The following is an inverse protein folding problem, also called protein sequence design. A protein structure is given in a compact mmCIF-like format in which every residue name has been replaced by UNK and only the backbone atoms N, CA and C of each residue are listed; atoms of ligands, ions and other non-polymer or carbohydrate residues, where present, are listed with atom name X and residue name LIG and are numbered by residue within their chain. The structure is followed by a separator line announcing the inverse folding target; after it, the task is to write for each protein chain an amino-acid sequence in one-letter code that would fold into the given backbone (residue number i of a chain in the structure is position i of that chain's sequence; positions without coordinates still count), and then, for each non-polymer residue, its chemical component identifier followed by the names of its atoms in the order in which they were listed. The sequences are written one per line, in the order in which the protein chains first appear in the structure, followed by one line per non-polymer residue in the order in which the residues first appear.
data_IF_987868908007
#
_entry.id   IF_987868908007
#
_cell.length_a   1.000
_cell.length_b   1.000
_cell.length_c   1.000
_cell.angle_alpha   90.00
_cell.angle_beta   90.00
_cell.angle_gamma   90.00
#
_symmetry.space_group_name_H-M   'P 1'
#
loop_
_entity.id
_entity.type
_entity.pdbx_description
1 polymer ?
#
# COMPACT_ATOMS: atom_id res chain seq x y z
N UNK A 1 3.60 -9.72 18.54
CA UNK A 1 2.73 -8.99 18.76
C UNK A 1 1.72 -8.59 17.77
N UNK A 2 0.20 -8.72 17.98
CA UNK A 2 -0.59 -7.97 16.99
C UNK A 2 -1.41 -7.11 17.73
N UNK A 3 -1.24 -5.69 17.33
CA UNK A 3 -1.51 -4.62 17.62
C UNK A 3 -3.13 -4.10 16.86
N UNK A 4 -3.94 -3.83 17.38
CA UNK A 4 -5.16 -2.84 17.39
C UNK A 4 -5.00 -1.41 17.54
N UNK A 5 -5.86 -1.21 16.22
CA UNK A 5 -5.96 0.57 16.39
C UNK A 5 -7.33 0.68 16.00
N UNK A 6 -8.29 1.34 17.26
CA UNK A 6 -10.00 1.73 16.66
C UNK A 6 -9.74 3.39 16.49
N UNK A 7 -9.57 2.99 15.19
CA UNK A 7 -9.97 4.60 14.26
C UNK A 7 -10.54 5.81 14.79
N UNK A 8 -11.69 5.29 15.80
CA UNK A 8 -12.61 6.26 16.56
C UNK A 8 -12.11 6.69 17.63
N UNK A 9 -10.87 6.32 17.63
CA UNK A 9 -10.48 6.70 19.01
C UNK A 9 -8.59 7.47 19.05
N UNK A 10 -9.64 8.97 18.71
CA UNK A 10 -7.82 9.65 18.26
C UNK A 10 -6.94 9.55 19.53
N UNK A 11 -7.26 10.30 20.35
CA UNK A 11 -6.36 10.37 21.62
C UNK A 11 -5.79 9.03 22.07
N UNK A 12 -6.20 7.90 21.90
CA UNK A 12 -5.59 6.48 22.02
C UNK A 12 -4.56 5.99 21.06
N UNK A 13 -5.48 6.24 19.51
CA UNK A 13 -4.30 6.52 18.35
C UNK A 13 -2.93 7.13 18.86
N UNK A 14 -3.09 8.34 19.06
CA UNK A 14 -1.89 8.62 19.15
C UNK A 14 -1.25 8.31 20.31
N UNK A 15 -1.83 7.99 21.24
CA UNK A 15 -0.71 7.78 22.40
C UNK A 15 -0.09 6.18 22.05
N UNK A 16 -1.09 5.68 21.21
CA UNK A 16 -0.18 4.10 20.88
C UNK A 16 1.39 4.48 19.50
N UNK A 17 0.55 5.66 19.03
CA UNK A 17 1.72 6.16 17.92
C UNK A 17 2.65 7.06 18.43
N UNK A 18 3.15 7.06 19.70
CA UNK A 18 3.76 7.90 20.78
C UNK A 18 4.65 6.59 21.44
N UNK A 19 3.62 5.84 21.89
CA UNK A 19 4.57 4.55 22.86
C UNK A 19 5.14 3.50 21.53
N UNK A 20 4.70 3.59 20.50
CA UNK A 20 5.12 2.73 19.76
C UNK A 20 6.78 3.35 18.97
N UNK A 21 6.90 4.62 18.79
CA UNK A 21 8.42 5.42 18.20
C UNK A 21 8.87 6.09 19.99
N UNK A 22 8.82 5.90 20.67
CA UNK A 22 9.19 6.03 22.25
C UNK A 22 10.10 4.61 22.59
N UNK A 23 8.99 3.70 22.00
CA UNK A 23 10.18 2.20 22.26
C UNK A 23 10.40 1.50 21.06
N UNK A 24 10.83 2.09 20.27
CA UNK A 24 10.97 0.97 18.77
C UNK A 24 12.28 0.48 18.92
N UNK A 25 13.27 1.03 20.10
CA UNK A 25 14.37 -0.06 19.89
C UNK A 25 14.05 -1.57 21.18
N UNK A 26 13.43 -1.39 21.93
CA UNK A 26 12.65 -2.40 22.57
C UNK A 26 11.42 -3.17 21.81
N UNK A 27 10.66 -2.69 21.13
CA UNK A 27 9.78 -3.07 20.01
C UNK A 27 10.29 -3.81 19.40
N UNK A 28 11.40 -3.51 18.53
CA UNK A 28 12.16 -3.94 17.68
C UNK A 28 12.72 -5.37 18.10
N UNK A 29 13.44 -5.25 19.21
CA UNK A 29 13.93 -6.75 19.81
C UNK A 29 12.78 -7.57 20.40
N UNK A 30 11.92 -7.21 20.81
CA UNK A 30 10.72 -8.09 21.01
C UNK A 30 9.86 -8.91 19.63
N UNK A 31 9.84 -7.73 19.01
CA UNK A 31 9.06 -8.43 17.49
C UNK A 31 10.31 -9.69 16.41
N UNK A 32 11.68 -9.17 16.68
CA UNK A 32 12.67 -10.37 15.98
C UNK A 32 12.50 -11.50 16.96
N UNK A 33 11.96 -11.33 18.14
CA UNK A 33 12.31 -12.54 19.59
C UNK A 33 10.93 -12.97 19.41
N UNK A 34 9.68 -12.55 18.93
CA UNK A 34 8.12 -13.38 18.57
C UNK A 34 8.48 -13.98 17.00
N UNK A 35 8.97 -13.27 16.22
CA UNK A 35 9.17 -13.84 14.35
C UNK A 35 10.09 -15.56 14.67
N UNK A 36 11.35 -15.00 15.89
CA UNK A 36 12.07 -16.18 15.94
C UNK A 36 11.34 -17.05 16.21
N UNK A 37 10.82 -17.28 17.85
CA UNK A 37 10.14 -18.01 18.62
C UNK A 37 9.19 -18.45 17.09
N UNK A 38 8.64 -17.96 16.82
CA UNK A 38 7.30 -18.61 15.69
C UNK A 38 7.82 -19.69 14.75
N UNK A 39 9.20 -19.09 14.32
CA UNK A 39 9.73 -19.41 12.99
C UNK A 39 10.91 -20.31 13.25
N UNK A 40 11.27 -20.47 14.05
CA UNK A 40 12.51 -20.81 14.63
C UNK A 40 12.90 -22.39 13.65
N UNK A 41 11.74 -23.30 14.19
CA UNK A 41 11.83 -24.79 13.69
C UNK A 41 11.92 -25.08 12.10
N UNK A 42 11.24 -23.91 11.39
CA UNK A 42 11.29 -24.00 9.86
C UNK A 42 12.12 -24.64 9.39
N UNK A 43 12.03 -25.05 8.07
CA UNK A 43 13.24 -25.62 7.01
C UNK A 43 14.25 -24.36 7.02
N UNK A 44 13.91 -22.88 6.68
CA UNK A 44 14.63 -22.11 6.05
C UNK A 44 15.11 -21.93 7.52
N UNK A 45 15.48 -21.39 8.79
CA UNK A 45 15.25 -21.01 9.54
C UNK A 45 16.71 -21.80 10.42
N UNK A 46 16.04 -23.38 10.41
CA UNK A 46 16.84 -24.63 11.03
C UNK A 46 17.96 -24.74 10.09
N UNK A 47 18.47 -24.54 8.88
CA UNK A 47 19.35 -24.10 8.03
C UNK A 47 20.76 -23.25 8.60
N UNK A 48 20.09 -22.36 9.59
CA UNK A 48 21.18 -21.33 9.79
C UNK A 48 21.44 -21.52 11.46
N UNK A 49 20.09 -21.75 11.97
CA UNK A 49 20.40 -21.68 13.50
C UNK A 49 20.41 -23.31 14.24
N UNK A 50 19.87 -23.92 13.17
CA UNK A 50 20.34 -25.60 14.31
C UNK A 50 19.82 -25.31 15.63
N UNK A 51 20.45 -26.25 16.64
CA UNK A 51 20.65 -26.40 17.82
C UNK A 51 21.23 -25.07 18.67
N UNK A 52 20.89 -23.90 18.22
CA UNK A 52 21.72 -22.96 18.26
C UNK A 52 20.24 -21.89 19.35
N UNK A 53 21.32 -21.41 20.68
CA UNK A 53 20.21 -20.35 21.49
C UNK A 53 19.43 -19.01 20.80
N UNK A 54 18.17 -19.29 20.04
CA UNK A 54 17.74 -18.08 19.54
C UNK A 54 17.58 -16.96 20.30
N UNK A 55 18.74 -16.17 19.70
CA UNK A 55 18.40 -14.89 19.99
C UNK A 55 19.04 -14.08 18.74
N UNK A 56 19.30 -12.25 18.72
CA UNK A 56 19.55 -11.69 18.10
C UNK A 56 20.84 -11.40 17.62
N UNK A 57 21.83 -11.89 18.67
CA UNK A 57 22.88 -12.20 18.21
C UNK A 57 23.36 -13.27 17.42
N UNK A 58 22.98 -14.18 17.73
CA UNK A 58 22.91 -15.49 16.93
C UNK A 58 22.28 -15.35 15.34
N UNK A 59 21.13 -14.55 15.39
CA UNK A 59 20.04 -14.34 13.85
C UNK A 59 21.23 -13.63 13.22
N UNK A 60 21.67 -12.23 13.50
CA UNK A 60 22.41 -11.86 12.86
C UNK A 60 23.51 -11.98 12.39
N UNK A 61 24.30 -13.12 13.32
CA UNK A 61 25.36 -13.81 12.91
C UNK A 61 25.35 -14.64 11.67
N UNK A 62 24.22 -15.78 11.53
CA UNK A 62 23.93 -16.79 10.85
C UNK A 62 22.99 -16.67 10.11
N UNK A 63 22.17 -16.02 9.96
CA UNK A 63 20.73 -15.68 9.23
C UNK A 63 21.45 -14.74 8.01
N UNK A 64 21.71 -14.87 6.76
CA UNK A 64 21.98 -14.03 6.00
C UNK A 64 21.28 -13.34 5.51
N UNK A 65 21.67 -12.00 5.11
CA UNK A 65 20.77 -10.90 4.42
C UNK A 65 20.94 -11.96 2.66
N UNK A 66 19.29 -11.81 2.58
CA UNK A 66 19.02 -12.55 0.91
C UNK A 66 18.13 -11.19 0.26
N UNK A 67 18.22 -11.47 -0.63
CA UNK A 67 17.67 -11.30 -2.34
C UNK A 67 16.17 -12.32 -2.92
N UNK A 68 15.32 -11.40 -3.29
CA UNK A 68 14.34 -12.58 -4.00
C UNK A 68 14.90 -14.07 -4.65
N UNK A 69 15.66 -13.71 -5.39
CA UNK A 69 16.32 -15.14 -5.98
C UNK A 69 16.35 -16.23 -4.79
N UNK A 70 16.92 -15.77 -4.07
CA UNK A 70 17.47 -17.33 -2.84
C UNK A 70 16.71 -17.28 -2.15
N UNK A 71 15.54 -16.55 -1.84
CA UNK A 71 14.21 -17.16 -1.60
C UNK A 71 13.19 -18.01 -2.64
N UNK A 72 13.68 -17.53 -3.71
CA UNK A 72 12.16 -17.87 -4.90
C UNK A 72 12.29 -19.63 -4.65
N UNK A 73 13.06 -20.60 -4.36
CA UNK A 73 13.12 -21.71 -4.12
C UNK A 73 11.91 -22.17 -3.55
N UNK A 74 12.11 -21.59 -2.04
CA UNK A 74 10.98 -21.74 -1.06
C UNK A 74 9.59 -21.83 -1.25
N UNK A 75 9.31 -20.50 -2.67
CA UNK A 75 7.86 -19.95 -2.58
C UNK A 75 7.56 -20.51 -3.51
N UNK A 76 8.42 -20.67 -4.25
CA UNK A 76 7.82 -22.11 -5.72
C UNK A 76 7.63 -23.33 -5.19
N UNK A 77 8.11 -24.08 -4.22
CA UNK A 77 7.79 -25.52 -3.38
C UNK A 77 6.68 -24.58 -2.74
N UNK A 78 6.32 -24.09 -2.21
CA UNK A 78 4.47 -23.43 -1.77
C UNK A 78 4.12 -23.43 -2.88
N UNK A 79 3.87 -22.95 -3.26
CA UNK A 79 3.55 -22.74 -4.90
C UNK A 79 2.64 -24.01 -5.58
N UNK A 80 3.63 -25.36 -5.17
CA UNK A 80 3.25 -26.39 -5.67
C UNK A 80 3.06 -27.51 -4.60
N UNK A 81 2.26 -27.22 -3.73
CA UNK A 81 2.06 -27.80 -2.76
C UNK A 81 2.40 -27.99 -1.43
N UNK A 82 3.64 -28.16 -0.76
CA UNK A 82 4.37 -27.98 0.02
C UNK A 82 4.61 -27.29 1.21
N UNK A 83 4.21 -27.83 2.67
CA UNK A 83 3.23 -27.24 3.51
C UNK A 83 4.28 -25.76 4.14
N UNK A 84 3.81 -24.64 4.68
CA UNK A 84 4.25 -23.76 5.21
C UNK A 84 5.16 -23.22 6.06
N UNK A 85 5.30 -24.56 6.57
CA UNK A 85 6.76 -24.86 7.28
C UNK A 85 7.78 -24.73 6.92
N UNK A 86 8.31 -24.69 5.39
CA UNK A 86 9.13 -24.57 5.19
C UNK A 86 9.82 -23.30 5.37
N UNK A 87 8.92 -22.19 5.04
CA UNK A 87 9.30 -20.62 6.14
C UNK A 87 8.66 -20.36 6.47
N UNK A 88 7.38 -20.55 7.23
CA UNK A 88 6.56 -20.38 8.05
C UNK A 88 5.41 -21.29 8.80
N UNK A 89 5.99 -20.99 10.18
CA UNK A 89 4.71 -22.04 11.28
C UNK A 89 3.22 -21.69 10.95
N UNK A 90 3.16 -20.49 10.42
CA UNK A 90 1.71 -20.49 10.32
C UNK A 90 1.16 -20.93 9.02
N UNK A 91 -0.03 -21.06 8.49
CA UNK A 91 -0.03 -21.72 7.31
C UNK A 91 -0.32 -20.19 6.42
N UNK A 92 0.00 -20.20 5.18
CA UNK A 92 0.16 -19.12 3.92
C UNK A 92 -0.94 -19.38 3.45
N UNK A 93 -1.39 -18.27 3.51
CA UNK A 93 -2.95 -18.06 2.74
C UNK A 93 -2.90 -17.84 1.12
N UNK A 94 -2.23 -16.98 1.07
CA UNK A 94 -1.58 -16.30 -0.52
C UNK A 94 -0.76 -15.85 -0.67
N UNK A 95 -0.45 -15.45 -1.68
CA UNK A 95 1.15 -15.10 -2.35
C UNK A 95 0.54 -13.37 -3.35
N UNK A 96 1.14 -12.56 -2.14
CA UNK A 96 0.95 -11.26 -2.38
C UNK A 96 2.05 -10.85 -3.88
N UNK A 97 1.99 -10.51 -5.29
CA UNK A 97 2.25 -10.13 -6.00
C UNK A 97 2.81 -8.68 -6.24
N UNK A 98 3.93 -8.52 -6.16
CA UNK A 98 4.89 -7.03 -6.30
C UNK A 98 5.10 -6.78 -7.54
N UNK A 99 4.97 -5.33 -7.85
CA UNK A 99 5.05 -4.57 -8.69
C UNK A 99 6.90 -5.31 -9.66
N UNK A 100 7.60 -5.06 -8.43
CA UNK A 100 8.97 -5.54 -9.03
C UNK A 100 8.87 -7.19 -9.15
N UNK A 101 9.47 -6.87 -10.54
CA UNK A 101 9.90 -8.61 -11.37
C UNK A 101 11.27 -9.19 -11.11
N UNK A 102 11.39 -10.82 -11.08
CA UNK A 102 12.24 -11.72 -11.15
C UNK A 102 12.13 -12.43 -12.14
N UNK A 103 13.19 -12.01 -13.20
CA UNK A 103 13.02 -12.70 -14.76
C UNK A 103 11.66 -12.34 -15.27
N UNK A 104 11.06 -11.20 -15.47
CA UNK A 104 10.07 -11.16 -16.19
C UNK A 104 8.67 -11.18 -15.48
N UNK A 105 8.59 -12.16 -14.47
CA UNK A 105 7.66 -12.09 -13.45
C UNK A 105 7.62 -11.98 -12.46
N UNK A 106 6.27 -11.15 -11.80
CA UNK A 106 5.85 -10.62 -10.66
C UNK A 106 6.76 -11.13 -8.93
N UNK A 107 7.18 -10.92 -8.62
CA UNK A 107 7.67 -11.19 -7.29
C UNK A 107 6.42 -12.11 -6.32
N UNK A 108 6.35 -13.08 -5.61
CA UNK A 108 5.04 -13.60 -5.01
C UNK A 108 5.45 -13.52 -3.61
N UNK A 109 5.14 -12.56 -2.64
CA UNK A 109 5.44 -12.72 -1.11
C UNK A 109 4.51 -13.54 -0.59
N UNK A 110 4.81 -14.24 0.51
CA UNK A 110 4.02 -15.16 1.55
C UNK A 110 3.24 -14.37 2.54
N UNK A 111 1.99 -14.69 2.57
CA UNK A 111 1.43 -13.96 4.02
C UNK A 111 0.04 -14.91 4.30
N UNK A 112 -0.01 -14.60 6.01
CA UNK A 112 -1.25 -15.08 6.82
C UNK A 112 -1.81 -14.11 7.09
N UNK A 113 -2.81 -14.70 7.66
CA UNK A 113 -4.12 -14.01 8.31
C UNK A 113 -3.82 -12.90 9.22
N UNK A 114 -2.79 -13.21 9.93
CA UNK A 114 -2.43 -12.47 11.22
C UNK A 114 -1.35 -11.21 10.20
N UNK A 115 -1.14 -11.24 9.30
CA UNK A 115 0.01 -10.41 8.45
C UNK A 115 -1.37 -9.60 8.07
N UNK A 116 -2.18 -9.91 7.44
CA UNK A 116 -3.63 -8.98 6.80
C UNK A 116 -4.20 -8.25 8.18
N UNK A 117 -4.20 -8.89 9.39
CA UNK A 117 -4.84 -7.79 10.40
C UNK A 117 -3.63 -6.75 10.89
N UNK A 118 -2.53 -7.11 10.95
CA UNK A 118 -1.07 -5.93 10.66
C UNK A 118 -1.31 -4.64 9.77
N UNK A 119 -1.63 -5.00 8.35
CA UNK A 119 -1.81 -4.02 7.17
C UNK A 119 -3.03 -3.31 7.40
N UNK A 120 -3.91 -4.02 8.34
CA UNK A 120 -5.39 -3.25 8.71
C UNK A 120 -4.97 -2.55 10.16
N UNK A 121 -4.13 -2.93 10.73
CA UNK A 121 -3.73 -1.98 11.75
C UNK A 121 -2.96 -0.42 11.10
N UNK A 122 -1.92 -0.99 10.12
CA UNK A 122 -1.84 0.28 9.74
C UNK A 122 -2.91 1.74 9.25
N UNK A 123 -3.67 0.81 8.17
CA UNK A 123 -4.84 1.85 8.03
C UNK A 123 -5.60 2.58 8.98
N UNK A 124 -5.54 1.37 10.07
CA UNK A 124 -6.57 2.35 11.06
C UNK A 124 -6.05 3.54 11.86
N UNK A 125 -4.39 3.47 11.84
CA UNK A 125 -3.64 4.23 12.77
C UNK A 125 -3.30 5.62 11.68
N UNK A 126 -3.37 5.33 10.36
CA UNK A 126 -3.78 6.92 9.98
C UNK A 126 -4.94 8.00 10.13
N UNK A 127 -5.60 7.35 10.48
CA UNK A 127 -6.92 8.56 10.83
C UNK A 127 -6.82 9.05 12.07
N UNK A 128 -6.09 8.24 13.29
CA UNK A 128 -6.15 9.62 14.18
C UNK A 128 -4.47 10.46 13.80
N UNK A 129 -3.70 10.03 13.12
CA UNK A 129 -2.67 11.14 12.72
C UNK A 129 -3.20 12.34 11.71
N UNK A 130 -3.98 11.83 10.92
CA UNK A 130 -4.97 12.91 10.00
C UNK A 130 -5.77 14.09 10.65
N UNK A 131 -6.29 13.55 11.55
CA UNK A 131 -7.48 13.85 12.63
C UNK A 131 -6.88 15.18 13.54
N UNK A 132 -5.61 15.11 13.35
CA UNK A 132 -4.04 16.18 14.33
C UNK A 132 -4.05 16.92 13.35
N UNK A 133 -4.91 17.13 12.00
CA UNK A 133 -3.90 18.23 10.93
C UNK A 133 -5.02 19.25 10.13
N UNK A 134 -6.54 18.14 10.15
CA UNK A 134 -7.29 17.94 9.41
C UNK A 134 -9.05 18.09 10.24
N UNK A 135 -9.46 18.93 10.56
CA UNK A 135 -10.56 18.89 11.45
C UNK A 135 -12.06 18.39 10.64
N UNK A 136 -12.96 17.90 11.15
CA UNK A 136 -14.30 17.57 10.88
C UNK A 136 -14.03 16.75 9.67
N UNK A 137 -13.14 15.45 9.17
CA UNK A 137 -13.08 14.57 8.56
C UNK A 137 -13.87 13.93 8.34
N UNK A 138 -14.96 13.60 9.56
CA UNK A 138 -16.05 13.01 10.41
C UNK A 138 -17.43 12.95 9.39
N UNK A 139 -17.49 14.80 9.27
CA UNK A 139 -18.45 15.12 9.00
C UNK A 139 -18.71 15.17 7.10
N UNK A 140 -18.03 14.19 6.32
CA UNK A 140 -18.20 14.07 5.37
C UNK A 140 -17.67 12.65 4.85
N UNK A 141 -17.53 12.45 3.45
CA UNK A 141 -17.04 10.99 2.28
C UNK A 141 -15.68 11.32 1.94
N UNK A 142 -14.75 10.44 2.02
CA UNK A 142 -13.54 10.53 1.34
C UNK A 142 -13.79 9.48 -0.34
N UNK A 143 -13.75 10.45 -1.78
CA UNK A 143 -13.44 9.93 -2.73
C UNK A 143 -12.51 9.03 -3.19
N UNK A 144 -12.36 8.09 -2.77
CA UNK A 144 -11.17 7.01 -3.28
C UNK A 144 -11.77 6.40 -4.69
N UNK A 145 -10.69 6.39 -5.05
CA UNK A 145 -10.58 5.29 -6.80
C UNK A 145 -10.18 3.81 -6.17
N UNK A 146 -10.71 3.35 -5.64
CA UNK A 146 -9.50 1.93 -5.54
C UNK A 146 -9.96 0.74 -6.55
N UNK A 147 -9.15 0.06 -6.69
CA UNK A 147 -8.93 -0.92 -8.44
C UNK A 147 -8.71 -2.00 -7.91
N UNK A 148 -9.26 -3.53 -8.23
CA UNK A 148 -8.88 -4.61 -7.99
C UNK A 148 -8.11 -4.62 -9.47
N UNK A 149 -7.37 -6.33 -9.07
CA UNK A 149 -6.24 -6.23 -10.13
C UNK A 149 -6.51 -7.83 -10.64
N UNK A 150 -5.99 -8.50 -11.81
CA UNK A 150 -6.37 -10.28 -12.23
C UNK A 150 -5.48 -10.78 -11.03
N UNK A 151 -6.21 -12.22 -10.50
CA UNK A 151 -5.64 -13.04 -9.83
C UNK A 151 -5.52 -14.23 -10.59
N UNK A 152 -4.48 -15.10 -10.12
CA UNK A 152 -3.78 -16.18 -10.48
C UNK A 152 -3.92 -17.26 -9.31
N UNK A 153 -3.95 -18.29 -10.05
CA UNK A 153 -4.11 -20.00 -9.04
C UNK A 153 -2.64 -20.92 -9.28
N UNK A 154 -1.90 -20.81 -7.94
CA UNK A 154 -0.68 -21.89 -8.95
C UNK A 154 -1.12 -23.33 -8.42
N UNK A 155 -0.53 -24.43 -8.68
CA UNK A 155 -0.91 -25.63 -8.91
C UNK A 155 -1.27 -26.22 -7.59
N UNK A 156 -0.92 -25.61 -6.27
CA UNK A 156 -1.15 -25.74 -4.80
C UNK A 156 -2.57 -25.39 -4.59
N UNK A 157 -3.51 -24.30 -5.34
CA UNK A 157 -4.73 -24.26 -4.97
C UNK A 157 -4.33 -22.29 -4.14
N UNK A 158 -3.11 -21.96 -4.16
CA UNK A 158 -2.81 -20.70 -3.45
C UNK A 158 -3.48 -19.81 -4.36
N UNK A 159 -3.94 -18.86 -4.14
CA UNK A 159 -4.36 -17.88 -4.83
C UNK A 159 -3.01 -16.46 -4.92
N UNK A 160 -2.66 -16.08 -6.16
CA UNK A 160 -1.60 -15.03 -6.06
C UNK A 160 -1.81 -13.97 -6.68
N UNK A 161 -2.05 -12.52 -6.24
CA UNK A 161 -2.08 -11.13 -6.77
C UNK A 161 -2.20 -10.20 -5.85
N UNK A 162 -2.12 -9.02 -6.23
CA UNK A 162 -1.77 -7.82 -5.65
C UNK A 162 -2.34 -7.74 -4.42
N UNK A 163 -0.99 -7.28 -3.40
CA UNK A 163 -1.22 -6.78 -1.92
C UNK A 163 -2.76 -6.30 -1.93
N UNK A 164 -3.24 -4.93 -2.64
CA UNK A 164 -4.52 -4.03 -2.63
C UNK A 164 -5.55 -5.05 -3.08
N UNK A 165 -5.22 -5.88 -3.81
CA UNK A 165 -6.55 -6.69 -4.27
C UNK A 165 -6.76 -7.94 -3.69
N UNK A 166 -5.31 -8.33 -2.64
CA UNK A 166 -5.90 -9.20 -1.21
C UNK A 166 -6.46 -8.77 -0.13
N UNK A 167 -6.68 -6.94 -0.28
CA UNK A 167 -6.92 -6.08 0.88
C UNK A 167 -8.69 -6.03 0.48
N UNK A 168 -8.98 -5.75 -0.22
CA UNK A 168 -10.16 -5.28 -0.98
C UNK A 168 -10.86 -6.42 -1.08
N UNK A 169 -10.42 -7.48 -1.17
CA UNK A 169 -11.18 -8.95 -1.52
C UNK A 169 -11.39 -9.31 0.60
N UNK A 170 -10.83 -8.95 1.31
CA UNK A 170 -10.83 -9.07 2.82
C UNK A 170 -12.24 -8.78 3.05
N UNK A 171 -12.47 -9.91 4.54
CA UNK A 171 -13.14 -9.39 5.32
C UNK A 171 -12.87 -7.85 6.13
N UNK A 172 -11.68 -8.24 6.07
CA UNK A 172 -10.92 -6.60 6.64
C UNK A 172 -11.48 -5.25 5.81
N UNK A 173 -11.69 -5.03 4.60
CA UNK A 173 -12.49 -4.34 3.93
C UNK A 173 -13.79 -4.40 3.99
N UNK A 174 -14.26 -5.89 3.59
CA UNK A 174 -15.66 -5.59 2.84
C UNK A 174 -16.94 -5.79 4.12
N UNK A 175 -16.07 -6.07 5.46
CA UNK A 175 -17.35 -5.93 6.69
C UNK A 175 -15.99 -5.30 7.63
N UNK A 176 -15.71 -4.40 7.29
CA UNK A 176 -14.79 -3.04 8.07
C UNK A 176 -15.84 -2.60 9.15
N UNK A 177 -15.74 -2.43 10.46
CA UNK A 177 -16.55 -1.83 11.82
C UNK A 177 -16.69 -0.54 10.94
N UNK A 178 -17.93 -0.11 11.59
CA UNK A 178 -17.97 1.41 10.77
C UNK A 178 -17.21 2.44 11.65
N UNK A 179 -16.63 3.26 10.90
CA UNK A 179 -15.85 4.91 11.10
C UNK A 179 -16.48 5.86 10.82
N UNK A 180 -16.51 6.52 11.01
CA UNK A 180 -16.84 8.23 10.79
C UNK A 180 -16.16 8.61 9.73
N UNK A 181 -14.78 7.97 9.94
CA UNK A 181 -13.62 8.35 9.16
C UNK A 181 -13.43 7.97 7.96
N UNK A 182 -13.56 6.57 7.60
CA UNK A 182 -14.11 5.91 6.38
C UNK A 182 -15.15 5.74 5.60
N UNK A 183 -15.77 6.12 5.36
CA UNK A 183 -17.48 6.78 5.09
C UNK A 183 -16.51 6.77 2.90
N UNK A 184 -16.75 5.89 2.56
CA UNK A 184 -16.21 6.31 1.28
C UNK A 184 -17.46 6.69 0.03
N UNK A 185 -17.40 7.24 -0.48
CA UNK A 185 -18.53 7.47 -1.89
C UNK A 185 -18.36 6.02 -2.99
N UNK A 186 -17.32 5.31 -3.09
CA UNK A 186 -17.12 3.97 -3.85
C UNK A 186 -17.90 3.15 -3.13
N UNK A 187 -19.43 2.49 -3.50
CA UNK A 187 -19.76 1.05 -3.06
C UNK A 187 -18.87 0.12 -2.70
N UNK A 188 -18.43 -1.05 -2.37
CA UNK A 188 -17.51 -2.59 -2.58
C UNK A 188 -17.93 -3.01 -3.67
N UNK A 189 -18.71 -2.85 -4.18
CA UNK A 189 -19.12 -3.74 -5.54
C UNK A 189 -18.77 -3.06 -6.78
N UNK A 190 -18.54 -1.52 -6.46
CA UNK A 190 -17.64 -0.50 -7.52
C UNK A 190 -16.19 -1.08 -7.75
N UNK A 191 -15.88 -1.02 -6.26
CA UNK A 191 -14.81 -1.25 -6.27
C UNK A 191 -13.60 -2.89 -6.66
N UNK A 192 -14.77 -3.94 -6.49
CA UNK A 192 -14.47 -5.11 -6.52
C UNK A 192 -14.79 -5.73 -8.34
N UNK A 193 -15.22 -4.85 -9.19
CA UNK A 193 -15.43 -4.74 -10.36
C UNK A 193 -14.57 -5.37 -11.08
N UNK A 194 -14.34 -6.28 -11.21
CA UNK A 194 -13.16 -6.37 -12.20
C UNK A 194 -13.16 -6.36 -13.72
N UNK A 195 -14.14 -5.66 -14.45
CA UNK A 195 -14.11 -5.00 -15.30
C UNK A 195 -13.20 -3.23 -14.77
N UNK A 196 -12.21 -2.70 -14.75
CA UNK A 196 -11.55 -1.75 -14.56
C UNK A 196 -12.19 -0.48 -15.56
N UNK A 197 -13.01 -0.74 -16.76
CA UNK A 197 -13.64 0.77 -17.14
C UNK A 197 -14.71 0.98 -16.62
N UNK A 198 -15.95 -0.13 -16.36
CA UNK A 198 -16.97 -0.17 -15.68
C UNK A 198 -16.84 0.26 -13.62
N UNK A 199 -15.56 -0.38 -13.66
CA UNK A 199 -15.32 0.03 -11.90
C UNK A 199 -15.08 1.39 -11.93
N UNK A 200 -14.17 2.04 -12.94
CA UNK A 200 -13.71 3.64 -12.81
C UNK A 200 -15.22 4.48 -13.20
N UNK A 201 -16.02 3.72 -14.05
CA UNK A 201 -17.05 4.95 -14.20
C UNK A 201 -18.16 4.80 -13.05
N UNK A 202 -18.29 3.70 -12.69
CA UNK A 202 -19.55 3.48 -11.65
C UNK A 202 -18.48 4.48 -10.01
N UNK A 203 -17.22 4.19 -10.07
CA UNK A 203 -17.02 5.32 -9.18
C UNK A 203 -16.90 6.50 -8.94
N UNK A 204 -16.74 7.38 -9.91
CA UNK A 204 -16.63 8.37 -10.46
C UNK A 204 -18.49 8.99 -10.83
N UNK A 205 -19.27 8.41 -11.52
CA UNK A 205 -20.34 8.40 -10.97
C UNK A 205 -21.11 8.80 -9.90
N UNK A 206 -20.75 7.76 -8.85
CA UNK A 206 -21.20 7.95 -7.24
C UNK A 206 -20.58 9.13 -6.56
N UNK A 207 -18.98 9.18 -6.79
CA UNK A 207 -18.46 10.40 -6.51
C UNK A 207 -18.98 12.41 -6.51
N UNK A 208 -19.50 12.20 -8.09
CA UNK A 208 -20.05 12.76 -8.68
C UNK A 208 -21.39 12.94 -8.30
N UNK A 209 -22.43 12.40 -7.79
CA UNK A 209 -23.47 12.17 -7.39
C UNK A 209 -23.38 12.65 -5.61
N UNK A 210 -22.55 12.59 -5.26
CA UNK A 210 -22.63 12.63 -3.81
C UNK A 210 -21.29 13.80 -3.45
N UNK A 211 -21.05 14.99 -3.91
CA UNK A 211 -19.90 15.53 -4.21
C UNK A 211 -20.13 16.83 -2.95
N UNK A 212 -20.99 17.03 -3.10
CA UNK A 212 -21.62 18.20 -1.57
C UNK A 212 -21.11 17.58 -0.14
N UNK A 213 -20.54 15.82 -0.14
CA UNK A 213 -20.16 15.44 1.31
C UNK A 213 -18.76 15.47 0.73
N UNK A 214 -18.30 15.02 -0.05
CA UNK A 214 -16.31 14.91 -0.35
C UNK A 214 -15.75 16.01 0.57
N UNK A 215 -14.63 15.51 1.32
CA UNK A 215 -14.24 16.10 1.49
C UNK A 215 -12.59 15.92 1.59
N UNK A 216 -12.19 14.73 1.11
CA UNK A 216 -10.70 14.18 0.48
C UNK A 216 -11.00 13.64 -0.80
N UNK A 217 -10.52 13.66 -2.01
CA UNK A 217 -10.31 12.72 -3.30
C UNK A 217 -8.64 11.81 -3.26
N UNK A 218 -8.64 10.63 -3.74
CA UNK A 218 -7.88 10.03 -3.87
C UNK A 218 -7.74 8.69 -5.00
N UNK A 219 -6.55 8.58 -4.86
CA UNK A 219 -6.51 6.60 -5.35
C UNK A 219 -5.13 6.41 -4.48
N UNK A 220 -4.39 5.22 -4.73
CA UNK A 220 -3.24 4.41 -3.69
C UNK A 220 -2.09 5.76 -4.63
N UNK A 221 -2.23 5.58 -6.02
CA UNK A 221 -0.95 6.30 -6.75
C UNK A 221 -1.30 7.61 -7.31
N UNK A 222 -0.36 8.87 -7.83
CA UNK A 222 -0.90 10.02 -8.15
C UNK A 222 -1.26 9.88 -9.97
N UNK A 223 -0.83 8.89 -10.39
CA UNK A 223 -0.36 8.40 -11.56
C UNK A 223 -1.96 7.47 -11.80
N UNK A 224 -2.71 6.92 -10.69
CA UNK A 224 -4.24 6.40 -10.91
C UNK A 224 -5.50 7.29 -10.78
N UNK A 225 -5.27 8.73 -10.20
CA UNK A 225 -5.80 9.66 -9.99
C UNK A 225 -6.28 10.69 -11.32
N UNK A 226 -4.54 10.78 -11.44
CA UNK A 226 -4.80 11.54 -12.81
C UNK A 226 -5.72 10.68 -14.14
N UNK A 227 -5.44 9.16 -14.14
CA UNK A 227 -6.29 8.83 -15.01
C UNK A 227 -7.35 8.80 -15.04
N UNK A 228 -7.73 8.65 -13.60
CA UNK A 228 -9.54 9.21 -13.51
C UNK A 228 -9.84 10.24 -13.53
N UNK A 229 -8.97 11.46 -13.61
CA UNK A 229 -9.28 12.56 -14.11
C UNK A 229 -9.40 12.70 -15.74
N UNK A 230 -8.15 12.34 -16.35
CA UNK A 230 -8.25 11.77 -17.66
C UNK A 230 -9.43 11.18 -18.28
N UNK A 231 -10.00 9.95 -17.31
CA UNK A 231 -11.32 9.39 -17.82
C UNK A 231 -12.47 10.21 -17.61
N UNK A 232 -12.45 10.78 -16.32
CA UNK A 232 -13.73 11.91 -16.79
C UNK A 232 -13.35 13.20 -17.60
N UNK A 233 -12.62 13.11 -18.23
CA UNK A 233 -12.27 14.25 -19.90
C UNK A 233 -12.89 13.42 -20.47
N UNK A 234 -13.09 12.34 -20.73
CA UNK A 234 -13.50 11.83 -22.30
C UNK A 234 -14.79 11.35 -21.97
N UNK A 235 -15.91 11.28 -20.51
CA UNK A 235 -16.29 10.46 -19.89
C UNK A 235 -17.76 11.40 -19.77
N UNK A 236 -17.25 12.64 -19.02
CA UNK A 236 -18.38 13.45 -18.44
C UNK A 236 -19.95 14.28 -19.21
N UNK A 237 -19.60 13.99 -20.40
CA UNK A 237 -20.82 14.19 -21.19
C UNK A 237 -21.86 13.00 -20.63
N UNK A 238 -21.80 11.56 -20.58
CA UNK A 238 -22.37 10.79 -20.24
C UNK A 238 -22.89 10.57 -19.02
N UNK A 239 -21.52 10.60 -18.28
CA UNK A 239 -21.74 10.48 -16.61
C UNK A 239 -23.02 11.75 -15.84
N UNK A 240 -22.89 12.97 -16.92
CA UNK A 240 -24.07 14.11 -16.77
C UNK A 240 -25.20 13.57 -17.21
N UNK A 241 -25.11 12.98 -18.63
CA UNK A 241 -26.65 12.26 -19.22
C UNK A 241 -27.23 10.94 -18.07
N UNK A 242 -26.44 10.15 -17.74
CA UNK A 242 -26.43 9.55 -16.15
C UNK A 242 -27.53 9.79 -14.79
N UNK A 243 -26.92 11.19 -14.48
CA UNK A 243 -27.29 11.95 -13.15
C UNK A 243 -28.53 12.84 -13.88
N UNK A 244 -28.62 13.33 -15.09
CA UNK A 244 -29.87 13.95 -15.65
C UNK A 244 -31.20 13.07 -15.58
N UNK A 245 -30.73 11.54 -15.92
CA UNK A 245 -31.77 10.66 -16.59
C UNK A 245 -32.03 9.81 -15.32
N UNK A 246 -31.17 9.73 -14.22
CA UNK A 246 -31.65 8.53 -13.20
C UNK A 246 -31.09 7.20 -13.49
N UNK A 247 -30.60 7.27 -14.92
CA UNK A 247 -30.33 5.83 -15.58
C UNK A 247 -28.83 5.49 -15.56
N UNK A 248 -28.10 4.29 -15.33
CA UNK A 248 -26.68 3.92 -15.62
C UNK A 248 -26.75 3.75 -17.25
N UNK A 249 -25.62 3.88 -17.70
CA UNK A 249 -24.99 3.65 -18.99
C UNK A 249 -25.58 2.12 -19.24
N UNK A 250 -25.71 1.66 -20.46
CA UNK A 250 -26.65 0.17 -20.85
C UNK A 250 -25.44 -0.46 -20.91
N UNK A 251 -24.06 -0.39 -21.69
CA UNK A 251 -22.86 -0.69 -21.48
C UNK A 251 -22.08 -0.85 -20.03
N UNK A 252 -22.55 -0.60 -18.87
CA UNK A 252 -22.17 -1.10 -17.82
C UNK A 252 -23.31 -2.14 -17.24
N UNK A 253 -22.49 -4.07 -17.77
CA UNK A 253 -23.13 -5.27 -17.26
C UNK A 253 -22.96 -5.57 -16.24
N UNK A 254 -22.01 -4.91 -15.29
CA UNK A 254 -21.61 -5.72 -14.13
C UNK A 254 -22.71 -5.42 -13.21
N UNK A 255 -23.54 -6.50 -12.91
CA UNK A 255 -25.08 -6.25 -11.61
C UNK A 255 -24.48 -6.07 -10.55
N UNK A 256 -23.59 -5.67 -9.76
CA UNK A 256 -22.56 -5.33 -8.65
C UNK A 256 -22.74 -4.05 -8.94
N UNK A 257 -21.97 -3.38 -9.50
CA UNK A 257 -21.84 -1.83 -9.96
C UNK A 257 -23.38 -1.56 -9.85
N UNK A 258 -24.37 -2.12 -11.23
CA UNK A 258 -25.33 -1.57 -11.60
C UNK A 258 -26.10 -1.09 -10.55
N UNK A 259 -26.91 -2.38 -9.53
CA UNK A 259 -27.34 -2.11 -8.26
C UNK A 259 -26.60 -1.02 -7.20
N UNK A 260 -25.64 -0.92 -6.87
CA UNK A 260 -24.82 -0.18 -6.36
C UNK A 260 -25.17 1.54 -7.00
N UNK A 261 -24.67 1.65 -7.70
CA UNK A 261 -25.02 3.06 -8.64
C UNK A 261 -26.35 3.25 -8.23
N UNK A 262 -27.21 2.19 -8.98
CA UNK A 262 -28.77 2.66 -8.91
C UNK A 262 -29.29 3.12 -7.16
N UNK A 263 -28.73 2.44 -6.55
CA UNK A 263 -29.31 2.91 -4.79
C UNK A 263 -28.64 3.91 -4.14
N UNK A 264 -27.64 4.84 -5.27
CA UNK A 264 -26.73 5.79 -4.38
C UNK A 264 -27.42 7.46 -5.98
N UNK A 265 -27.89 6.73 -7.35
CA UNK A 265 -28.20 7.69 -8.23
C UNK A 265 -29.55 8.10 -7.72
N UNK A 266 -30.62 6.90 -7.02
CA UNK A 266 -31.63 7.13 -6.63
C UNK A 266 -32.87 8.03 -7.35
N UNK A 267 -32.83 9.12 -8.34
CA UNK A 267 -33.66 9.66 -9.20
C UNK A 267 -32.89 10.78 -9.69
N UNK A 268 -33.63 11.33 -10.88
CA UNK A 268 -33.07 12.04 -11.94
C UNK A 268 -32.49 13.71 -11.53
N UNK A 269 -31.59 14.04 -11.34
CA UNK A 269 -31.02 15.42 -10.85
C UNK A 269 -30.37 16.37 -12.18
N UNK A 270 -31.23 16.95 -12.87
CA UNK A 270 -30.95 17.99 -13.96
C UNK A 270 -29.99 19.34 -13.36
N UNK A 271 -30.49 19.85 -12.12
CA UNK A 271 -29.34 20.44 -11.53
C UNK A 271 -28.21 20.44 -11.51
N UNK A 272 -27.57 18.95 -11.29
CA UNK A 272 -26.33 18.09 -10.88
C UNK A 272 -25.97 18.27 -12.25
N UNK A 273 -26.65 17.79 -12.68
CA UNK A 273 -26.07 17.69 -14.37
C UNK A 273 -25.30 18.55 -15.03
N UNK A 274 -26.49 20.01 -14.90
CA UNK A 274 -26.29 21.31 -15.85
C UNK A 274 -24.66 21.48 -15.18
N UNK A 275 -24.61 21.43 -13.29
CA UNK A 275 -23.65 22.42 -12.98
C UNK A 275 -22.24 21.64 -12.94
N UNK A 276 -22.31 19.80 -13.39
CA UNK A 276 -20.75 19.78 -13.83
C UNK A 276 -20.67 19.62 -15.56
N UNK A 277 -21.65 19.74 -16.44
CA UNK A 277 -21.55 20.05 -17.77
C UNK A 277 -21.09 21.37 -17.94
N UNK A 278 -21.40 21.87 -16.64
CA UNK A 278 -20.95 23.94 -17.02
C UNK A 278 -19.62 23.96 -16.68
N UNK A 279 -19.52 23.04 -15.87
CA UNK A 279 -17.80 22.88 -14.90
C UNK A 279 -16.55 22.41 -16.53
N UNK A 280 -17.10 21.04 -16.48
CA UNK A 280 -16.52 20.05 -17.05
C UNK A 280 -16.14 20.78 -18.94
N UNK A 281 -17.17 21.51 -19.05
CA UNK A 281 -17.63 22.05 -20.73
C UNK A 281 -16.25 23.39 -20.74
N UNK A 282 -15.84 23.73 -19.52
CA UNK A 282 -15.07 24.67 -19.66
C UNK A 282 -13.53 24.72 -20.81
N UNK A 283 -12.77 25.33 -21.21
CA UNK A 283 -11.57 25.07 -22.55
C UNK A 283 -10.50 24.40 -20.92
N UNK A 284 -10.27 25.44 -19.58
CA UNK A 284 -9.27 24.77 -18.98
C UNK A 284 -10.00 24.28 -17.49
N UNK A 285 -9.23 23.17 -17.43
CA UNK A 285 -9.62 21.76 -16.29
C UNK A 285 -8.68 22.53 -15.36
N UNK A 286 -7.84 23.84 -14.94
CA UNK A 286 -7.05 24.22 -14.28
C UNK A 286 -7.80 24.02 -12.61
N UNK A 287 -7.30 23.30 -11.76
CA UNK A 287 -8.35 23.41 -10.44
C UNK A 287 -9.66 22.54 -10.49
N UNK A 288 -9.91 21.86 -11.50
CA UNK A 288 -11.61 20.77 -11.65
C UNK A 288 -11.65 20.05 -10.73
N UNK A 289 -10.78 19.67 -9.49
CA UNK A 289 -10.96 18.81 -8.78
C UNK A 289 -11.96 20.05 -7.73
N UNK A 290 -11.12 21.11 -7.75
CA UNK A 290 -11.81 21.85 -6.23
C UNK A 290 -13.26 22.68 -7.17
N UNK A 291 -13.38 22.46 -8.62
CA UNK A 291 -14.48 22.52 -8.55
C UNK A 291 -15.96 21.98 -8.69
N UNK A 292 -15.20 20.64 -9.22
CA UNK A 292 -16.38 19.41 -8.90
C UNK A 292 -16.59 18.80 -7.42
N UNK A 293 -15.65 19.57 -6.62
CA UNK A 293 -15.71 18.78 -5.06
C UNK A 293 -15.54 19.68 -4.33
N UNK A 294 -15.92 20.82 -4.12
CA UNK A 294 -15.80 22.12 -3.22
C UNK A 294 -15.34 21.97 -2.20
N UNK A 295 -15.53 21.12 -1.06
CA UNK A 295 -15.09 20.82 0.26
C UNK A 295 -13.71 19.69 0.63
N UNK A 296 -13.67 19.80 -0.91
CA UNK A 296 -12.58 18.71 -0.79
C UNK A 296 -11.27 19.89 0.06
N UNK A 297 -10.41 18.99 1.09
CA UNK A 297 -9.59 19.60 1.78
C UNK A 297 -8.30 19.25 1.68
N UNK A 298 -7.85 17.92 0.68
CA UNK A 298 -6.93 17.61 0.03
C UNK A 298 -6.73 16.61 -0.48
N UNK A 299 -6.12 16.02 -1.28
CA UNK A 299 -5.98 14.97 -2.40
C UNK A 299 -5.07 14.27 -2.24
N UNK A 300 -5.28 12.92 -1.41
CA UNK A 300 -4.16 11.88 -0.72
C UNK A 300 -3.95 10.86 -2.01
N UNK A 301 -2.86 10.89 -2.13
CA UNK A 301 -2.18 10.40 -3.52
C UNK A 301 -0.49 10.20 -2.82
N UNK A 302 -0.07 8.94 -2.78
CA UNK A 302 1.33 8.73 -3.23
C UNK A 302 2.26 9.70 -4.61
N UNK A 303 3.25 10.78 -4.19
CA UNK A 303 3.49 11.75 -4.82
C UNK A 303 5.39 11.66 -4.56
N UNK A 304 5.89 10.23 -3.47
CA UNK A 304 7.28 10.30 -3.47
C UNK A 304 7.56 9.23 -4.27
N UNK A 305 9.18 9.59 -4.63
CA UNK A 305 9.81 8.69 -5.85
C UNK A 305 9.37 8.80 -6.63
N UNK A 306 9.25 7.98 -7.89
CA UNK A 306 8.72 7.76 -9.21
C UNK A 306 7.49 8.74 -9.27
N UNK A 307 6.63 8.75 -8.21
CA UNK A 307 5.49 9.64 -8.43
C UNK A 307 5.64 10.77 -8.42
N UNK A 308 6.37 11.53 -8.12
CA UNK A 308 7.02 12.93 -7.78
C UNK A 308 6.90 13.63 -9.22
N UNK A 309 6.94 12.86 -10.50
CA UNK A 309 6.97 13.73 -11.76
C UNK A 309 5.48 13.76 -11.85
N UNK A 310 4.67 13.85 -11.35
CA UNK A 310 3.24 14.14 -11.43
C UNK A 310 2.76 15.17 -11.03
N UNK A 311 3.42 15.51 -10.11
CA UNK A 311 3.07 16.77 -8.70
C UNK A 311 2.62 17.86 -9.37
N UNK A 312 3.27 18.51 -10.94
CA UNK A 312 2.81 19.96 -11.49
C UNK A 312 1.54 19.39 -12.45
N UNK A 313 1.64 18.23 -13.02
CA UNK A 313 -0.28 18.06 -13.50
C UNK A 313 -1.25 17.84 -12.46
N UNK A 314 -0.78 17.45 -11.07
CA UNK A 314 -1.75 16.96 -9.92
C UNK A 314 -1.66 18.59 -9.33
N UNK A 315 -0.52 19.47 -9.38
CA UNK A 315 -0.97 21.02 -9.16
C UNK A 315 -2.09 21.80 -10.08
N UNK A 316 -1.73 21.60 -10.78
CA UNK A 316 -2.66 22.04 -12.10
C UNK A 316 -4.26 21.76 -11.86
N UNK A 317 -4.47 20.28 -11.94
CA UNK A 317 -5.77 19.34 -11.82
C UNK A 317 -6.72 20.18 -10.31
N UNK A 318 -5.36 20.30 -9.21
CA UNK A 318 -6.23 20.35 -8.03
C UNK A 318 -7.02 22.08 -7.91
N UNK A 319 -6.00 22.95 -8.20
CA UNK A 319 -6.34 24.29 -7.79
C UNK A 319 -5.29 24.36 -6.38
N UNK A 320 -4.23 24.19 -6.21
CA UNK A 320 -4.07 24.12 -4.69
C UNK A 320 -4.22 23.33 -3.64
N UNK A 321 -5.37 22.61 -3.87
CA UNK A 321 -5.41 21.84 -2.72
C UNK A 321 -3.97 20.51 -2.13
N UNK A 322 -3.56 20.73 -0.52
CA UNK A 322 -2.40 19.90 -0.41
C UNK A 322 -2.26 18.15 -0.97
N UNK A 323 -1.64 17.94 -1.37
CA UNK A 323 -1.15 16.43 -1.67
C UNK A 323 -0.55 15.81 -0.54
N UNK A 324 -1.30 15.21 -0.44
CA UNK A 324 -0.74 13.94 1.11
C UNK A 324 -0.24 12.85 0.29
N UNK A 325 1.12 12.26 1.22
CA UNK A 325 1.34 11.14 0.54
C UNK A 325 1.47 10.28 2.60
N UNK A 326 0.29 9.24 2.97
CA UNK A 326 0.02 8.92 3.83
C UNK A 326 1.16 7.92 4.29
N UNK A 327 1.25 7.26 3.51
CA UNK A 327 1.69 5.55 4.02
C UNK A 327 2.81 5.08 3.11
N UNK A 328 3.73 4.48 3.45
CA UNK A 328 5.08 3.79 2.95
C UNK A 328 4.74 2.30 3.05
N UNK A 329 4.84 1.27 2.33
CA UNK A 329 3.96 -0.06 2.04
C UNK A 329 4.30 -0.69 0.70
N UNK A 330 4.39 -2.22 0.90
CA UNK A 330 5.02 -2.87 -0.11
C UNK A 330 4.21 -4.23 -0.34
N UNK A 331 4.15 -5.24 -0.90
CA UNK A 331 3.69 -6.44 -0.98
C UNK A 331 4.56 -7.16 0.22
N UNK A 332 5.63 -7.17 0.44
CA UNK A 332 6.62 -8.20 1.49
C UNK A 332 6.25 -7.69 2.61
N UNK A 333 5.90 -6.23 2.72
CA UNK A 333 5.48 -5.97 4.22
C UNK A 333 4.80 -3.95 4.56
N UNK A 334 4.25 -4.17 5.01
CA UNK A 334 3.69 -2.51 5.31
C UNK A 334 4.78 -1.58 6.58
N UNK A 335 5.19 -1.05 5.73
CA UNK A 335 6.56 0.01 6.72
C UNK A 335 6.17 0.83 7.77
N UNK A 336 5.57 1.73 7.14
CA UNK A 336 5.36 2.98 7.54
C UNK A 336 4.71 4.21 7.32
N UNK A 337 4.41 5.13 7.82
CA UNK A 337 3.08 6.29 8.11
C UNK A 337 4.01 7.65 7.84
N UNK A 338 3.32 8.61 7.54
CA UNK A 338 3.78 9.82 7.21
C UNK A 338 3.15 10.73 8.72
N UNK A 339 3.84 11.36 9.70
CA UNK A 339 3.56 11.62 10.82
C UNK A 339 3.12 12.89 10.75
N UNK A 340 3.34 14.16 9.72
CA UNK A 340 3.66 15.46 9.05
C UNK A 340 2.69 15.17 7.49
N UNK A 341 1.68 15.08 7.35
CA UNK A 341 1.05 14.40 6.42
C UNK A 341 0.71 15.93 5.42
N UNK A 342 0.25 17.27 6.06
CA UNK A 342 0.62 18.47 5.30
C UNK A 342 2.05 18.81 4.57
N UNK A 343 3.06 18.13 5.44
CA UNK A 343 4.68 18.59 4.60
C UNK A 343 3.94 18.96 3.01
N UNK A 344 4.83 19.81 2.49
CA UNK A 344 5.43 19.71 1.03
C UNK A 344 5.83 18.68 0.60
N UNK A 345 4.99 17.98 -0.89
CA UNK A 345 5.68 17.05 -0.82
C UNK A 345 7.61 16.52 -1.58
N UNK A 346 7.71 17.92 -1.34
CA UNK A 346 9.06 17.38 -1.56
C UNK A 346 9.63 16.75 -0.14
N UNK A 347 9.24 17.10 1.32
CA UNK A 347 9.48 16.85 2.30
C UNK A 347 9.13 16.10 3.56
N UNK A 348 8.33 14.99 2.52
CA UNK A 348 7.62 13.85 3.11
C UNK A 348 8.72 13.16 3.89
N UNK A 349 8.37 12.57 4.65
CA UNK A 349 9.26 11.87 5.63
C UNK A 349 8.10 10.32 6.33
N UNK A 350 8.67 8.96 6.04
CA UNK A 350 8.20 8.07 6.71
C UNK A 350 8.20 7.20 8.15
N UNK A 351 7.58 7.46 8.81
CA UNK A 351 8.17 7.01 9.86
C UNK A 351 7.76 5.59 9.83
N UNK A 352 8.72 4.43 10.46
CA UNK A 352 8.73 3.41 10.26
C UNK A 352 7.56 3.06 11.61
N UNK A 353 6.76 1.99 11.06
CA UNK A 353 6.34 1.64 12.67
C UNK A 353 6.79 0.45 13.29
N UNK A 354 7.69 0.72 14.56
CA UNK A 354 8.56 -0.71 14.49
C UNK A 354 7.64 -2.34 15.04
N UNK A 355 6.29 -1.91 14.91
CA UNK A 355 5.70 -3.37 15.38
C UNK A 355 5.54 -3.90 14.14
N UNK A 356 5.69 -3.80 12.76
CA UNK A 356 5.12 -3.94 11.73
C UNK A 356 6.08 -5.10 10.90
N UNK A 357 7.02 -4.95 11.21
CA UNK A 357 8.98 -6.33 10.75
C UNK A 357 9.77 -6.27 11.65
N UNK A 358 10.84 -6.55 11.62
CA UNK A 358 11.98 -6.43 12.15
C UNK A 358 13.31 -5.59 10.78
N UNK A 359 13.29 -4.54 11.59
CA UNK A 359 13.77 -3.83 10.21
C UNK A 359 15.66 -3.81 10.33
N UNK A 360 16.15 -3.62 9.50
CA UNK A 360 17.36 -3.63 9.62
C UNK A 360 17.90 -3.01 8.52
N UNK A 361 19.17 -2.12 7.93
CA UNK A 361 19.10 -1.20 7.20
C UNK A 361 21.19 -1.42 6.54
N UNK A 362 21.41 -1.76 5.31
CA UNK A 362 22.42 -1.68 4.61
C UNK A 362 23.06 -0.41 4.59
N UNK A 363 24.23 0.28 4.85
CA UNK A 363 24.31 1.92 4.57
C UNK A 363 25.03 1.90 3.37
N UNK A 364 24.19 2.64 2.27
CA UNK A 364 24.71 3.14 0.75
C UNK A 364 25.96 4.14 0.85
N UNK A 365 27.03 4.04 0.19
CA UNK A 365 27.67 5.44 -0.16
C UNK A 365 27.28 5.61 -1.28
N UNK A 366 27.12 7.37 -0.95
CA UNK A 366 27.21 7.71 -2.11
C UNK A 366 28.32 8.60 -2.44
N UNK A 367 28.67 7.72 -4.14
CA UNK A 367 29.54 8.51 -4.74
C UNK A 367 29.05 9.93 -5.22
N UNK A 368 29.78 10.85 -5.07
CA UNK A 368 29.13 12.27 -4.64
C UNK A 368 29.53 12.68 -6.23
N UNK A 369 30.20 11.87 -7.56
CA UNK A 369 30.82 12.56 -8.43
C UNK A 369 30.13 11.44 -9.91
N UNK A 370 29.17 10.70 -9.91
CA UNK A 370 28.36 10.20 -10.97
C UNK A 370 27.13 10.71 -10.96
N UNK A 371 26.93 11.88 -11.47
CA UNK A 371 25.61 12.32 -12.27
C UNK A 371 25.36 11.13 -13.67
N UNK A 372 25.70 10.11 -13.57
CA UNK A 372 25.38 9.50 -14.77
C UNK A 372 25.13 7.65 -13.85
N UNK A 373 23.89 7.00 -13.60
CA UNK A 373 23.72 5.95 -12.98
C UNK A 373 24.10 4.87 -13.82
N UNK A 374 25.24 4.25 -13.82
CA UNK A 374 25.98 2.97 -14.46
C UNK A 374 25.39 2.01 -13.16
N UNK A 375 24.53 1.11 -13.46
CA UNK A 375 24.04 0.14 -12.36
C UNK A 375 25.18 -1.09 -12.10
N UNK A 376 25.94 -0.59 -11.32
CA UNK A 376 26.63 -1.95 -10.62
C UNK A 376 25.70 -2.56 -10.26
N UNK A 377 25.05 -3.68 -10.89
CA UNK A 377 25.15 -5.32 -10.56
C UNK A 377 26.28 -5.89 -9.65
N UNK A 378 26.19 -5.48 -8.60
CA UNK A 378 26.62 -5.98 -7.64
C UNK A 378 26.35 -7.54 -7.38
N UNK A 379 26.29 -8.84 -8.77
CA UNK A 379 26.17 -10.20 -9.05
C UNK A 379 27.05 -10.52 -7.60
N UNK A 380 26.09 -10.80 -6.40
CA UNK A 380 26.18 -12.01 -5.51
C UNK A 380 25.85 -13.39 -6.21
N UNK A 381 27.22 -13.98 -6.56
CA UNK A 381 27.25 -15.32 -7.79
C UNK A 381 26.29 -16.39 -7.27
N UNK A 382 25.54 -16.65 -8.39
CA UNK A 382 25.49 -18.31 -9.04
C UNK A 382 25.06 -18.35 -10.27
N UNK A 383 26.00 -18.11 -10.85
CA UNK A 383 25.66 -19.01 -12.84
C UNK A 383 27.22 -20.07 -12.79
N UNK A 384 25.93 -21.17 -12.15
CA UNK A 384 27.66 -22.34 -12.87
C UNK A 384 28.16 -22.56 -13.90
N UNK A 385 29.73 -21.95 -13.75
CA UNK A 385 30.75 -22.99 -13.84
C UNK A 385 32.23 -22.04 -13.45
N UNK A 386 33.19 -22.11 -12.99
CA UNK A 386 34.51 -22.25 -12.91
C UNK A 386 34.75 -21.00 -11.89
N UNK A 387 34.92 -21.59 -10.71
CA UNK A 387 35.50 -21.03 -9.58
C UNK A 387 36.37 -22.31 -8.75
N UNK A 388 37.15 -23.13 -9.19
CA UNK A 388 38.19 -23.75 -8.24
C UNK A 388 39.27 -22.48 -7.71
N UNK A 389 38.57 -22.37 -6.37
CA UNK A 389 40.25 -21.28 -5.53
C UNK A 389 39.78 -20.70 -4.77
N UNK A 390 40.13 -20.57 -3.31
CA UNK A 390 39.75 -20.23 -2.35
C UNK A 390 38.93 -20.23 -1.21
N UNK A 391 39.37 -20.48 -0.13
CA UNK A 391 38.49 -20.39 1.02
C UNK A 391 38.13 -18.67 1.62
N UNK A 392 37.30 -17.86 1.18
CA UNK A 392 36.85 -16.77 0.65
C UNK A 392 35.79 -17.00 2.16
N UNK A 393 35.92 -16.38 3.52
CA UNK A 393 35.69 -15.46 4.48
C UNK A 393 34.40 -15.03 3.78
N UNK A 394 32.97 -15.54 4.38
CA UNK A 394 31.39 -15.03 4.18
C UNK A 394 32.06 -13.42 4.69
N UNK A 395 31.93 -12.27 3.81
CA UNK A 395 31.63 -10.99 4.52
C UNK A 395 30.30 -10.79 5.07
N UNK A 396 30.29 -10.69 6.35
CA UNK A 396 29.03 -10.90 6.95
C UNK A 396 29.00 -9.00 6.71
N UNK A 397 27.63 -9.01 5.66
CA UNK A 397 27.38 -7.56 5.21
C UNK A 397 26.59 -6.77 6.93
N UNK A 398 27.81 -6.06 6.92
CA UNK A 398 26.81 -5.32 8.85
C UNK A 398 25.98 -4.59 8.21
N UNK A 399 25.19 -4.87 8.83
CA UNK A 399 23.23 -4.34 9.09
C UNK A 399 23.18 -3.27 10.22
N UNK A 400 22.92 -1.98 10.41
CA UNK A 400 22.25 -0.86 10.88
C UNK A 400 20.97 -1.69 11.51
N UNK A 401 20.77 -1.62 12.73
CA UNK A 401 19.09 -1.45 13.47
C UNK A 401 18.49 -0.19 12.86
N UNK A 402 17.08 -0.22 13.37
CA UNK A 402 16.14 1.03 12.69
C UNK A 402 16.30 2.07 14.13
N UNK A 403 17.27 1.64 15.44
CA UNK A 403 16.88 2.76 16.51
C UNK A 403 18.34 3.39 16.07
N UNK A 404 19.86 2.38 15.50
CA UNK A 404 21.16 3.13 15.11
C UNK A 404 21.29 3.54 13.95
N UNK A 405 20.65 4.06 12.89
CA UNK A 405 20.56 4.39 12.09
C UNK A 405 20.94 6.54 12.27
N UNK A 406 21.80 6.65 11.41
CA UNK A 406 22.31 8.30 11.31
C UNK A 406 21.49 9.00 10.83
N UNK A 407 20.91 10.57 11.02
CA UNK A 407 20.42 11.47 10.04
C UNK A 407 21.17 11.95 8.85
N UNK A 408 20.87 11.87 7.57
CA UNK A 408 21.59 12.83 6.21
C UNK A 408 22.53 11.70 5.53
N UNK A 409 22.28 9.93 6.21
CA UNK A 409 22.74 8.88 5.63
C UNK A 409 21.80 8.04 4.86
N UNK A 410 22.56 7.39 3.43
CA UNK A 410 21.41 6.64 2.50
C UNK A 410 21.75 5.11 2.89
N UNK A 411 20.42 4.39 3.36
CA UNK A 411 20.33 2.84 3.32
C UNK A 411 19.66 1.99 2.39
N UNK A 412 19.85 0.68 2.57
CA UNK A 412 18.88 -0.31 1.94
C UNK A 412 17.86 -0.72 2.87
N UNK A 413 16.72 -0.96 3.04
CA UNK A 413 16.10 -1.47 3.96
C UNK A 413 15.95 -3.12 3.60
N UNK A 414 16.32 -3.73 4.63
CA UNK A 414 16.47 -5.22 5.43
C UNK A 414 14.97 -5.49 6.07
N UNK A 415 14.35 -6.44 5.68
CA UNK A 415 13.44 -6.56 6.63
C UNK A 415 13.23 -8.49 6.97
N UNK A 416 12.72 -8.42 8.24
CA UNK A 416 12.57 -9.57 8.02
C UNK A 416 11.09 -9.95 9.24
N UNK A 417 10.43 -10.81 8.05
CA UNK A 417 8.50 -10.88 8.84
C UNK A 417 8.17 -12.02 9.38
N UNK A 418 7.11 -11.96 9.85
CA UNK A 418 6.22 -13.22 10.30
C UNK A 418 5.74 -14.06 9.52
N UNK A 419 5.66 -13.99 8.22
CA UNK A 419 5.38 -15.07 7.45
C UNK A 419 6.80 -15.51 6.08
N UNK A 420 7.81 -15.54 7.42
CA UNK A 420 9.24 -16.52 6.73
C UNK A 420 10.39 -14.72 6.23
#
# INVERSE_FOLDING_TARGET
MLLTCDPNDGEGGIKLLDELTTNAKQIQQQILESILQQNGETEYLGKFLGDHVINKDTFKNKVPVVNYEDIKPYIERLANGEPSNIICSQTITELLTSSGTSGGQPKMMPTTSEDLDRKTFMYNILVPVMNKYVDGLDQGKGMYLLFIKPEISTPSGLVARPVLTSYYKSSNFRNRAFSRYSVYTSPDETILCSDNKQSMYCQLLCGLIQRDEVLRVGAVFASAFLRAIKFLEDFWQELCSNIRTGNVSTWITDRGCRTAVMSILRQPNEELADYIEKECGKKSWDGIVKRLWPRTKYIDVIVTGSMAQYIPTLDFYSGGLPLLSTMYASSESYFGINVNPLNKSSDVSYTLLPNMAYFEFIPVEKNHDEEEASQGLQCNGLSDKICSLGEEEQQVMETVDLADVKVGHYYEIVVTTFTG
#
